data_IF_265674510772
#
_entry.id   IF_265674510772
#
_cell.length_a   1.000
_cell.length_b   1.000
_cell.length_c   1.000
_cell.angle_alpha   90.00
_cell.angle_beta   90.00
_cell.angle_gamma   90.00
#
_symmetry.space_group_name_H-M   'P 1'
#
loop_
_entity.id
_entity.type
_entity.pdbx_description
1 polymer ?
#
# COMPACT_ATOMS: atom_id res chain seq x y z
N UNK A 1 10.14 0.91 23.63
CA UNK A 1 11.44 0.69 23.59
C UNK A 1 11.25 1.18 22.13
N UNK A 2 12.31 2.45 21.88
CA UNK A 2 12.55 2.94 20.31
C UNK A 2 13.38 2.08 19.19
N UNK A 3 13.05 1.37 18.88
CA UNK A 3 14.01 0.42 17.55
C UNK A 3 14.95 1.54 17.44
N UNK A 4 16.25 0.17 16.72
CA UNK A 4 17.85 1.17 17.14
C UNK A 4 18.02 1.88 15.81
N UNK A 5 19.23 2.69 15.79
CA UNK A 5 19.49 3.71 14.47
C UNK A 5 19.72 2.60 13.22
N UNK A 6 20.26 1.44 13.78
CA UNK A 6 20.32 0.32 12.39
C UNK A 6 19.09 -0.22 11.74
N UNK A 7 18.35 -0.20 12.54
CA UNK A 7 16.53 -0.60 12.12
C UNK A 7 16.44 0.48 11.29
N UNK A 8 16.62 2.03 11.78
CA UNK A 8 15.74 3.48 10.94
C UNK A 8 16.81 3.19 9.43
N UNK A 9 18.19 3.14 9.66
CA UNK A 9 18.76 2.77 8.73
C UNK A 9 18.65 2.08 7.41
N UNK A 10 18.52 0.64 7.98
CA UNK A 10 17.68 -0.60 6.65
C UNK A 10 16.50 0.12 6.35
N UNK A 11 15.69 0.56 6.82
CA UNK A 11 14.34 1.31 6.39
C UNK A 11 14.35 2.20 5.39
N UNK A 12 15.13 3.15 5.46
CA UNK A 12 15.80 4.16 4.81
C UNK A 12 16.60 3.73 3.65
N UNK A 13 17.13 2.62 3.55
CA UNK A 13 18.18 1.95 2.49
C UNK A 13 17.48 1.34 2.02
N UNK A 14 16.37 0.17 2.23
CA UNK A 14 15.96 -1.14 1.12
C UNK A 14 14.20 -0.48 0.93
N UNK A 15 14.15 0.41 1.73
CA UNK A 15 12.37 0.09 1.57
C UNK A 15 12.39 1.98 1.12
N UNK A 16 13.53 2.62 0.89
CA UNK A 16 13.34 3.91 0.74
C UNK A 16 11.94 4.59 1.50
N UNK A 17 12.29 4.33 2.77
CA UNK A 17 11.11 4.65 3.61
C UNK A 17 11.86 5.53 4.67
N UNK A 18 11.15 6.91 5.58
CA UNK A 18 12.21 7.23 6.25
C UNK A 18 10.90 6.92 7.72
N UNK A 19 11.33 6.35 8.81
CA UNK A 19 10.36 6.02 10.05
C UNK A 19 10.32 7.76 10.69
N UNK A 20 10.88 8.30 10.34
CA UNK A 20 11.31 10.01 11.16
C UNK A 20 10.12 10.53 10.22
N UNK A 21 10.26 10.89 8.95
CA UNK A 21 9.46 11.21 7.87
C UNK A 21 8.36 10.24 7.68
N UNK A 22 7.50 10.08 8.69
CA UNK A 22 6.26 9.76 9.31
C UNK A 22 5.63 10.76 10.16
N UNK A 23 6.19 12.10 10.33
CA UNK A 23 6.16 13.36 10.77
C UNK A 23 5.53 13.82 9.55
N UNK A 24 3.97 13.14 9.30
CA UNK A 24 3.05 14.31 8.51
C UNK A 24 3.42 15.91 7.81
N UNK A 25 4.17 15.66 6.75
CA UNK A 25 4.39 16.85 6.17
C UNK A 25 3.23 17.87 5.99
N UNK A 26 2.66 18.85 6.37
CA UNK A 26 1.20 19.17 7.27
C UNK A 26 0.82 20.06 5.52
N UNK A 27 0.81 19.32 4.23
CA UNK A 27 0.87 19.83 3.27
C UNK A 27 0.88 18.62 2.29
N UNK A 28 1.58 17.41 1.99
CA UNK A 28 1.12 17.16 0.94
C UNK A 28 0.23 15.91 1.04
N UNK A 29 -0.22 15.99 -0.57
CA UNK A 29 -2.01 15.02 -0.80
C UNK A 29 -1.56 14.08 -0.32
N UNK A 30 -3.02 13.95 0.62
CA UNK A 30 -3.22 12.62 1.02
C UNK A 30 -3.19 11.71 0.05
N UNK A 31 -4.08 11.63 -0.98
CA UNK A 31 -3.45 11.12 -2.65
C UNK A 31 -1.90 10.80 -2.84
N UNK A 32 -0.86 11.22 -2.29
CA UNK A 32 0.83 11.31 -2.26
C UNK A 32 1.10 9.64 -1.59
N UNK A 33 0.40 9.84 -0.03
CA UNK A 33 0.96 8.39 0.94
C UNK A 33 0.15 7.92 0.05
N UNK A 34 -1.00 7.68 -0.22
CA UNK A 34 -1.82 5.84 -1.18
C UNK A 34 -0.75 5.82 -2.15
N UNK A 35 -0.69 6.53 -3.28
CA UNK A 35 0.36 6.11 -4.29
C UNK A 35 1.70 5.82 -4.05
N UNK A 36 2.67 6.48 -3.11
CA UNK A 36 3.68 6.07 -2.61
C UNK A 36 3.84 4.42 -1.96
N UNK A 37 2.63 4.25 -0.86
CA UNK A 37 2.54 2.99 -0.42
C UNK A 37 2.36 1.79 -1.46
N UNK A 38 1.27 2.47 -2.78
CA UNK A 38 1.19 1.64 -3.98
C UNK A 38 2.63 1.13 -4.81
N UNK A 39 3.02 2.37 -5.03
CA UNK A 39 4.34 2.04 -5.65
C UNK A 39 5.21 1.88 -5.21
N UNK A 40 5.60 1.41 -3.46
CA UNK A 40 6.58 0.53 -3.00
C UNK A 40 5.95 -0.90 -3.31
N UNK A 41 4.95 -1.09 -2.83
CA UNK A 41 4.14 -2.85 -3.29
C UNK A 41 4.17 -3.10 -4.53
N UNK A 42 3.99 -2.29 -5.50
CA UNK A 42 3.91 -2.89 -7.09
C UNK A 42 5.56 -2.94 -7.09
N UNK A 43 6.43 -2.46 -6.44
CA UNK A 43 7.86 -2.48 -6.78
C UNK A 43 8.56 -3.92 -6.31
N UNK A 44 7.83 -3.99 -5.40
CA UNK A 44 8.09 -5.63 -4.81
C UNK A 44 7.26 -6.43 -5.43
N UNK A 45 6.47 -6.72 -5.65
CA UNK A 45 5.59 -7.24 -6.64
C UNK A 45 6.40 -7.69 -8.11
N UNK A 46 6.64 -7.06 -8.45
CA UNK A 46 7.92 -7.06 -9.54
C UNK A 46 9.06 -7.87 -9.60
N UNK A 47 10.04 -7.34 -8.18
CA UNK A 47 10.69 -7.76 -7.61
C UNK A 47 10.72 -9.72 -8.07
N UNK A 48 9.52 -10.31 -6.80
CA UNK A 48 9.16 -11.19 -6.66
C UNK A 48 8.76 -11.79 -8.19
N UNK A 49 8.35 -11.35 -9.04
CA UNK A 49 7.89 -11.99 -10.44
C UNK A 49 9.13 -11.84 -11.42
N UNK A 50 9.98 -11.31 -11.14
CA UNK A 50 11.51 -11.79 -11.89
C UNK A 50 11.88 -12.71 -10.90
N UNK A 51 11.96 -12.71 -9.64
CA UNK A 51 12.23 -14.05 -8.85
C UNK A 51 11.77 -15.08 -9.64
N UNK A 52 10.46 -15.23 -9.96
CA UNK A 52 9.45 -16.47 -10.48
C UNK A 52 9.58 -16.91 -11.70
N UNK A 53 9.72 -15.71 -12.58
CA UNK A 53 10.28 -16.27 -14.13
C UNK A 53 11.88 -16.59 -14.45
N UNK A 54 12.70 -16.31 -13.04
CA UNK A 54 14.23 -17.00 -12.74
C UNK A 54 14.53 -17.92 -12.35
N UNK A 55 13.07 -18.84 -12.55
CA UNK A 55 13.31 -20.23 -12.31
C UNK A 55 12.94 -21.13 -13.15
N UNK A 56 12.86 -20.63 -14.57
CA UNK A 56 12.73 -21.18 -15.63
C UNK A 56 11.20 -22.18 -15.88
N UNK A 57 10.64 -22.03 -14.35
CA UNK A 57 8.97 -23.39 -14.75
C UNK A 57 7.97 -22.24 -15.39
N UNK A 58 7.36 -22.72 -16.31
CA UNK A 58 6.56 -22.36 -17.23
C UNK A 58 5.20 -21.94 -16.12
N UNK A 59 5.03 -22.71 -15.11
CA UNK A 59 3.68 -22.37 -13.96
C UNK A 59 3.94 -21.05 -13.30
N UNK A 60 5.25 -21.16 -13.12
CA UNK A 60 5.78 -19.73 -12.33
C UNK A 60 6.10 -18.17 -13.01
N UNK A 61 6.37 -18.58 -14.39
CA UNK A 61 6.25 -17.72 -15.08
C UNK A 61 4.52 -16.95 -15.13
N UNK A 62 3.97 -17.92 -15.76
CA UNK A 62 2.25 -17.62 -15.74
C UNK A 62 1.49 -16.86 -14.66
N UNK A 63 1.68 -17.48 -13.33
CA UNK A 63 2.10 -16.48 -12.19
C UNK A 63 2.59 -15.71 -12.11
N UNK A 64 3.83 -15.20 -12.35
CA UNK A 64 4.36 -14.00 -12.32
C UNK A 64 4.02 -13.15 -13.94
N UNK A 65 3.29 -13.33 -14.57
CA UNK A 65 2.21 -12.39 -15.61
C UNK A 65 0.95 -11.79 -15.45
N UNK A 66 -0.25 -13.03 -14.64
CA UNK A 66 -0.93 -12.59 -14.11
C UNK A 66 -1.51 -12.82 -12.98
N UNK A 67 -1.17 -13.34 -12.66
CA UNK A 67 -1.57 -13.95 -11.20
C UNK A 67 -1.06 -12.03 -9.81
N UNK A 68 0.34 -11.82 -9.96
CA UNK A 68 0.43 -11.35 -8.92
C UNK A 68 0.04 -9.96 -9.11
N UNK A 69 -0.83 -9.45 -9.95
CA UNK A 69 -1.29 -8.24 -10.02
C UNK A 69 -2.99 -7.90 -9.92
N UNK A 70 -3.41 -9.47 -10.12
CA UNK A 70 -4.53 -9.57 -9.74
C UNK A 70 -5.54 -9.03 -8.57
N UNK A 71 -4.69 -8.96 -7.25
CA UNK A 71 -4.74 -8.72 -6.12
C UNK A 71 -5.36 -7.39 -5.86
N UNK A 72 -4.47 -6.15 -7.04
CA UNK A 72 -5.43 -4.79 -6.77
C UNK A 72 -6.86 -4.82 -6.98
N UNK A 73 -7.64 -5.13 -6.50
CA UNK A 73 -9.11 -5.31 -6.93
C UNK A 73 -9.95 -4.10 -7.15
N UNK A 74 -9.80 -4.12 -9.02
CA UNK A 74 -10.02 -2.41 -9.43
C UNK A 74 -10.86 -1.59 -8.76
N UNK A 75 -12.08 -2.22 -8.09
CA UNK A 75 -13.21 -1.72 -8.13
C UNK A 75 -12.75 -1.00 -6.96
N UNK A 76 -12.10 -1.00 -5.46
CA UNK A 76 -11.50 -0.75 -4.64
C UNK A 76 -10.65 0.41 -5.05
N UNK A 77 -9.39 0.04 -5.79
CA UNK A 77 -8.61 0.83 -6.32
C UNK A 77 -9.51 2.23 -6.85
N UNK A 78 -10.03 2.00 -7.50
CA UNK A 78 -11.09 3.28 -8.22
C UNK A 78 -11.82 3.84 -7.60
N UNK A 79 -12.67 3.55 -6.28
CA UNK A 79 -13.34 3.85 -5.38
C UNK A 79 -12.24 4.85 -4.74
N UNK A 80 -11.32 4.15 -3.84
CA UNK A 80 -10.68 4.78 -2.99
C UNK A 80 -9.95 6.38 -3.63
N UNK A 81 -8.87 6.02 -4.86
CA UNK A 81 -8.55 7.00 -5.88
C UNK A 81 -9.40 8.00 -5.91
N UNK A 82 -11.01 7.98 -6.05
CA UNK A 82 -12.21 9.10 -6.20
C UNK A 82 -12.60 9.66 -5.16
N UNK A 83 -12.33 9.12 -3.58
CA UNK A 83 -12.51 9.13 -2.50
C UNK A 83 -11.65 10.24 -1.90
N UNK A 84 -10.25 10.11 -2.05
CA UNK A 84 -9.24 10.97 -2.01
C UNK A 84 -9.03 12.19 -2.74
N UNK A 85 -9.09 12.36 -4.16
CA UNK A 85 -9.76 13.03 -5.10
C UNK A 85 -10.43 14.16 -4.98
N UNK A 86 -11.70 13.41 -4.13
CA UNK A 86 -13.10 14.55 -3.60
C UNK A 86 -12.45 15.18 -2.41
N UNK A 87 -12.03 14.94 -1.63
CA UNK A 87 -11.56 15.42 -0.41
C UNK A 87 -10.37 16.50 -0.64
N UNK A 88 -9.81 16.15 -1.65
CA UNK A 88 -8.99 17.47 -1.82
C UNK A 88 -9.39 18.30 -2.65
N UNK A 89 -10.67 18.30 -3.31
CA UNK A 89 -11.12 19.04 -4.23
C UNK A 89 -12.56 19.66 -2.86
N UNK A 90 -12.92 19.32 -2.08
CA UNK A 90 -13.45 19.29 -1.08
C UNK A 90 -13.52 20.71 -0.21
N UNK A 91 -14.80 22.01 -0.55
CA UNK A 91 -14.66 22.76 -0.05
C UNK A 91 -14.75 22.81 1.62
N UNK A 92 -14.15 23.29 2.34
CA UNK A 92 -14.38 23.44 3.68
C UNK A 92 -15.68 23.56 4.68
N UNK A 93 -16.69 23.73 4.01
CA UNK A 93 -18.30 23.11 4.58
C UNK A 93 -18.48 21.22 4.33
N UNK A 94 -18.17 20.96 2.95
CA UNK A 94 -17.71 19.50 2.72
C UNK A 94 -17.08 18.81 2.95
N UNK A 95 -16.00 19.18 4.31
CA UNK A 95 -14.86 18.27 4.20
C UNK A 95 -14.94 17.06 4.68
N UNK A 96 -16.13 17.63 5.38
CA UNK A 96 -15.90 16.42 7.09
C UNK A 96 -16.86 15.42 5.87
N UNK A 97 -17.80 15.51 5.26
CA UNK A 97 -18.34 14.30 4.22
C UNK A 97 -17.50 13.90 3.47
N UNK A 98 -16.81 14.47 2.89
CA UNK A 98 -15.44 14.07 1.89
C UNK A 98 -14.55 13.11 2.90
N UNK A 99 -14.36 13.58 4.08
CA UNK A 99 -13.45 12.90 5.21
C UNK A 99 -14.19 11.00 5.76
N UNK A 100 -15.57 11.21 5.68
CA UNK A 100 -16.63 10.29 5.84
C UNK A 100 -15.93 9.21 4.83
N UNK A 101 -16.38 9.46 3.40
CA UNK A 101 -16.02 9.19 2.29
C UNK A 101 -14.95 8.22 1.97
N UNK A 102 -13.92 9.10 2.73
CA UNK A 102 -12.47 8.62 2.13
C UNK A 102 -12.26 7.55 3.58
N UNK A 103 -12.99 7.73 4.88
CA UNK A 103 -12.87 6.32 5.75
C UNK A 103 -13.44 5.17 5.13
N UNK A 104 -14.68 5.01 4.80
CA UNK A 104 -15.48 4.59 4.20
C UNK A 104 -14.46 3.84 2.68
N UNK A 105 -13.69 4.36 2.07
CA UNK A 105 -13.00 3.38 1.02
C UNK A 105 -11.94 3.08 1.20
N UNK A 106 -10.62 3.48 2.24
CA UNK A 106 -9.72 3.02 3.22
C UNK A 106 -10.52 1.36 4.01
N UNK A 107 -11.44 2.05 4.36
CA UNK A 107 -12.10 0.65 4.82
C UNK A 107 -12.48 -0.64 4.44
N UNK A 108 -13.29 -0.46 3.60
CA UNK A 108 -13.83 -1.06 1.83
C UNK A 108 -12.31 -1.93 1.57
N UNK A 109 -11.36 -1.11 1.20
CA UNK A 109 -9.79 -1.42 0.31
C UNK A 109 -9.17 -2.17 1.79
N UNK A 110 -9.07 -1.94 2.42
CA UNK A 110 -8.73 -2.84 4.19
C UNK A 110 -8.75 -3.93 4.06
N UNK A 111 -10.20 -4.34 3.91
CA UNK A 111 -11.31 -5.03 4.56
C UNK A 111 -10.95 -6.61 3.05
N UNK A 112 -10.86 -5.77 1.96
CA UNK A 112 -10.50 -6.67 0.66
C UNK A 112 -9.38 -7.48 0.59
N UNK A 113 -8.29 -6.49 1.36
CA UNK A 113 -6.74 -7.13 1.40
C UNK A 113 -6.92 -8.36 2.29
N UNK A 114 -7.26 -8.06 3.45
CA UNK A 114 -7.56 -8.71 4.49
C UNK A 114 -8.51 -9.83 4.71
N UNK A 115 -9.07 -9.86 3.94
CA UNK A 115 -9.91 -10.96 3.37
C UNK A 115 -9.50 -12.03 2.21
N UNK A 116 -8.63 -11.48 1.61
CA UNK A 116 -7.73 -12.03 0.25
C UNK A 116 -6.56 -12.87 0.58
N UNK A 117 -6.91 -14.43 0.31
CA UNK A 117 -5.87 -15.66 0.90
C UNK A 117 -4.20 -15.22 0.41
N UNK A 118 -4.63 -14.85 -0.91
CA UNK A 118 -3.78 -14.12 -2.08
C UNK A 118 -2.57 -13.15 -1.45
N UNK A 119 -3.14 -12.46 -0.58
CA UNK A 119 -2.26 -11.08 0.18
C UNK A 119 -1.73 -12.12 1.21
N UNK A 120 -1.91 -12.96 1.64
CA UNK A 120 -1.43 -13.42 2.98
C UNK A 120 -0.59 -14.51 2.34
N UNK A 121 -0.69 -15.31 1.25
CA UNK A 121 0.58 -15.98 0.54
C UNK A 121 1.16 -15.50 -0.01
N UNK A 122 1.48 -13.93 -0.25
CA UNK A 122 2.60 -12.80 -1.00
C UNK A 122 3.06 -12.89 0.20
N UNK A 123 2.49 -12.41 1.75
CA UNK A 123 3.48 -11.75 2.60
C UNK A 123 4.10 -13.14 3.05
N UNK A 124 4.16 -14.32 3.09
CA UNK A 124 4.58 -15.42 3.97
C UNK A 124 4.87 -16.55 2.29
N UNK A 125 5.41 -15.97 1.34
CA UNK A 125 6.31 -16.42 0.24
C UNK A 125 7.29 -17.49 0.69
N UNK A 126 7.30 -18.76 0.22
CA UNK A 126 8.74 -19.33 0.32
C UNK A 126 9.49 -18.67 -0.66
N UNK A 127 10.07 -17.99 -1.47
CA UNK A 127 10.60 -17.44 -2.73
C UNK A 127 12.12 -16.43 -1.44
N UNK A 128 11.66 -15.84 -0.50
CA UNK A 128 12.14 -15.15 0.40
C UNK A 128 12.42 -13.79 0.07
N UNK A 129 11.24 -13.02 -0.75
CA UNK A 129 11.20 -11.87 -0.60
C UNK A 129 10.02 -11.32 -0.09
N UNK A 130 10.59 -10.17 0.20
CA UNK A 130 9.55 -10.00 1.46
C UNK A 130 8.47 -8.76 0.71
N UNK A 131 7.72 -8.78 0.70
CA UNK A 131 6.68 -8.03 0.34
C UNK A 131 5.86 -6.95 1.51
N UNK A 132 5.71 -7.48 2.53
CA UNK A 132 4.92 -6.45 3.67
C UNK A 132 4.14 -6.03 3.41
N UNK A 133 2.86 -6.47 1.74
CA UNK A 133 1.59 -6.14 1.64
C UNK A 133 0.83 -5.20 2.58
N UNK A 134 0.54 -5.98 3.27
CA UNK A 134 -0.82 -5.80 4.66
C UNK A 134 0.27 -4.77 5.51
N UNK A 135 1.34 -4.95 5.68
CA UNK A 135 1.62 -4.08 6.98
C UNK A 135 1.75 -2.66 5.98
N UNK A 136 2.60 -2.57 4.71
CA UNK A 136 2.58 -1.46 4.18
C UNK A 136 1.25 -0.41 3.77
N UNK A 137 0.15 -1.29 3.16
CA UNK A 137 -0.79 -0.60 3.18
C UNK A 137 -1.67 -0.10 4.42
N UNK A 138 -1.53 -0.82 5.15
CA UNK A 138 -2.23 -0.58 6.91
C UNK A 138 -1.53 0.44 7.74
N UNK A 139 -0.19 0.81 7.36
CA UNK A 139 0.49 1.98 7.33
C UNK A 139 0.00 3.40 6.97
N UNK A 140 0.05 3.12 5.57
CA UNK A 140 -0.86 4.22 4.69
C UNK A 140 -2.44 4.37 5.28
N UNK A 141 -2.96 3.80 5.33
CA UNK A 141 -4.33 3.62 5.74
C UNK A 141 -4.40 4.70 7.00
N UNK A 142 -3.40 4.27 7.75
CA UNK A 142 -3.52 4.61 9.45
C UNK A 142 -3.13 6.71 8.88
N UNK A 143 -1.91 6.76 7.80
CA UNK A 143 -1.62 8.20 7.95
C UNK A 143 -2.97 8.94 6.79
N UNK A 144 -3.52 8.06 6.35
CA UNK A 144 -4.45 8.90 5.44
C UNK A 144 -5.90 8.88 6.54
N UNK A 145 -6.01 8.71 7.12
CA UNK A 145 -7.34 8.51 8.39
C UNK A 145 -7.16 9.70 8.96
N UNK A 146 -5.59 9.84 10.19
CA UNK A 146 -5.35 10.86 10.60
C UNK A 146 -4.98 12.12 10.25
N UNK A 147 -4.87 12.28 8.78
CA UNK A 147 -4.95 13.09 7.61
C UNK A 147 -6.02 14.15 7.81
N UNK A 148 -6.99 13.25 7.70
CA UNK A 148 -8.51 13.82 6.77
C UNK A 148 -9.63 13.92 8.04
N UNK A 149 -9.07 13.99 9.34
CA UNK A 149 -9.67 14.31 10.86
C UNK A 149 -9.08 15.90 11.13
#
# INVERSE_FOLDING_TARGET
>A
MAGSEDQRQWCIRVLNLDPAGASGNRGEPILGVWRDAKEAVDARLEALGRTLRGLGDPDLDQIAQYGLFGLTGGGQTVALMAALQDYDRAAPADRAAAAAAVGKAVGAYRAMLHSSPLAEALDDNPFGVEIGLLDTMDVAFRQIITAIR
#
